data_IF_913320114681
#
_entry.id   IF_913320114681
#
_cell.length_a   1.000
_cell.length_b   1.000
_cell.length_c   1.000
_cell.angle_alpha   90.00
_cell.angle_beta   90.00
_cell.angle_gamma   90.00
#
_symmetry.space_group_name_H-M   'P 1'
#
loop_
_entity.id
_entity.type
_entity.pdbx_description
1 polymer ?
#
# COMPACT_ATOMS: atom_id res chain seq x y z
N UNK A 1 -72.89 45.97 -23.92
CA UNK A 1 -72.41 44.48 -24.15
C UNK A 1 -70.75 44.29 -24.90
N UNK A 2 -70.20 43.05 -24.33
CA UNK A 2 -68.84 42.64 -24.48
C UNK A 2 -68.71 42.65 -25.85
N UNK A 3 -67.35 42.06 -26.08
CA UNK A 3 -66.22 41.09 -25.10
C UNK A 3 -65.08 42.19 -25.33
N UNK A 4 -64.30 41.30 -24.49
CA UNK A 4 -62.96 41.43 -24.16
C UNK A 4 -62.15 39.81 -25.20
N UNK A 5 -61.29 40.04 -25.52
CA UNK A 5 -60.00 39.22 -25.34
C UNK A 5 -58.47 39.73 -25.03
N UNK A 6 -58.06 39.50 -23.97
CA UNK A 6 -57.34 38.28 -23.48
C UNK A 6 -56.07 38.11 -24.53
N UNK A 7 -54.77 38.86 -23.55
CA UNK A 7 -53.57 38.38 -23.72
C UNK A 7 -53.22 37.09 -23.88
N UNK A 8 -52.14 37.15 -24.79
CA UNK A 8 -50.91 35.82 -24.19
C UNK A 8 -49.85 35.66 -25.13
N UNK A 9 -48.92 36.81 -24.60
CA UNK A 9 -47.51 36.68 -25.02
C UNK A 9 -46.03 36.36 -23.97
N UNK A 10 -46.59 35.78 -22.47
CA UNK A 10 -45.80 36.00 -21.72
C UNK A 10 -45.12 34.45 -21.69
N UNK A 11 -44.00 33.89 -21.14
CA UNK A 11 -43.03 32.56 -21.55
C UNK A 11 -43.09 31.63 -22.43
N UNK A 12 -42.01 31.60 -22.68
CA UNK A 12 -40.67 31.12 -22.77
C UNK A 12 -39.64 31.81 -22.61
N UNK A 13 -38.84 32.10 -21.93
CA UNK A 13 -37.23 32.21 -21.67
C UNK A 13 -36.72 31.16 -20.34
N UNK A 14 -37.38 30.06 -20.36
CA UNK A 14 -36.55 28.97 -19.82
C UNK A 14 -35.45 28.46 -20.15
N UNK A 15 -34.80 28.89 -19.26
CA UNK A 15 -33.60 28.00 -18.59
C UNK A 15 -32.75 27.00 -19.72
N UNK A 16 -31.71 27.24 -20.24
CA UNK A 16 -30.81 26.71 -21.00
C UNK A 16 -29.63 27.00 -20.00
N UNK A 17 -29.95 26.61 -18.87
CA UNK A 17 -28.64 26.08 -17.60
C UNK A 17 -27.82 25.00 -19.00
N UNK A 18 -27.11 25.35 -19.12
CA UNK A 18 -25.58 24.14 -19.58
C UNK A 18 -25.43 24.12 -17.91
N UNK A 19 -25.86 22.38 -18.52
CA UNK A 19 -25.29 21.61 -17.31
C UNK A 19 -23.80 21.48 -17.89
N UNK A 20 -22.65 21.89 -16.89
CA UNK A 20 -21.12 21.76 -17.14
C UNK A 20 -21.11 20.68 -16.59
N UNK A 21 -20.83 19.45 -17.52
CA UNK A 21 -20.08 18.21 -17.39
C UNK A 21 -18.85 18.79 -16.72
N UNK A 22 -19.23 18.62 -15.30
CA UNK A 22 -17.63 18.62 -14.66
C UNK A 22 -16.82 17.18 -15.47
N UNK A 23 -15.94 17.61 -15.95
CA UNK A 23 -15.33 16.50 -16.65
C UNK A 23 -14.30 16.13 -15.08
N UNK A 24 -14.74 14.95 -14.59
CA UNK A 24 -14.10 14.54 -13.71
C UNK A 24 -12.72 14.21 -14.00
N UNK A 25 -11.58 14.83 -13.87
CA UNK A 25 -10.38 14.43 -14.66
C UNK A 25 -10.27 12.99 -14.20
N UNK A 26 -9.88 12.23 -14.89
CA UNK A 26 -9.80 10.47 -14.25
C UNK A 26 -8.53 11.03 -14.13
N UNK A 27 -7.99 10.85 -12.81
CA UNK A 27 -6.43 10.75 -12.41
C UNK A 27 -5.73 9.20 -13.08
N UNK A 28 -4.47 9.45 -13.82
CA UNK A 28 -3.87 8.21 -14.56
C UNK A 28 -3.19 7.49 -12.94
N UNK A 29 -3.11 6.29 -12.97
CA UNK A 29 -2.50 4.73 -13.14
C UNK A 29 -1.57 5.55 -12.16
N UNK A 30 -1.09 4.77 -11.20
CA UNK A 30 0.05 4.55 -10.32
C UNK A 30 0.56 3.49 -11.15
N UNK A 31 2.12 3.97 -12.20
CA UNK A 31 3.21 3.13 -12.26
C UNK A 31 3.19 2.02 -11.58
N UNK A 32 3.75 2.12 -10.21
CA UNK A 32 4.37 1.23 -9.39
C UNK A 32 5.63 0.86 -9.64
N UNK A 33 6.45 0.22 -9.42
CA UNK A 33 7.74 -0.67 -9.82
C UNK A 33 7.15 -1.72 -10.43
N UNK A 34 8.26 -1.77 -11.68
CA UNK A 34 8.21 -2.79 -12.84
C UNK A 34 8.64 -4.28 -12.21
N UNK A 35 8.40 -5.19 -12.92
CA UNK A 35 8.38 -6.61 -12.46
C UNK A 35 9.64 -6.75 -11.94
N UNK A 36 10.57 -6.71 -13.00
CA UNK A 36 12.04 -6.65 -13.04
C UNK A 36 12.49 -6.67 -11.86
N UNK A 37 12.16 -5.65 -11.04
CA UNK A 37 12.68 -5.15 -10.26
C UNK A 37 12.16 -5.79 -8.67
N UNK A 38 11.43 -6.62 -8.79
CA UNK A 38 10.33 -7.17 -7.71
C UNK A 38 11.05 -8.41 -7.55
N UNK A 39 12.03 -8.68 -6.68
CA UNK A 39 12.81 -9.58 -6.09
C UNK A 39 12.46 -10.48 -5.36
N UNK A 40 11.69 -11.74 -5.28
CA UNK A 40 11.20 -12.97 -4.44
C UNK A 40 12.36 -13.68 -3.53
N UNK A 41 12.45 -13.22 -2.76
CA UNK A 41 13.34 -13.94 -1.52
C UNK A 41 13.16 -15.33 -1.59
N UNK A 42 13.96 -16.39 -2.48
CA UNK A 42 13.76 -17.72 -2.21
C UNK A 42 14.95 -18.53 -2.33
N UNK A 43 16.01 -17.73 -2.28
CA UNK A 43 17.59 -18.32 -2.22
C UNK A 43 18.68 -17.45 -1.65
N UNK A 44 20.05 -18.27 -1.13
CA UNK A 44 20.99 -17.54 -0.67
C UNK A 44 21.43 -16.33 -1.57
N UNK A 45 21.41 -16.32 -2.58
CA UNK A 45 21.92 -15.59 -3.74
C UNK A 45 20.69 -14.19 -3.45
N UNK A 46 20.04 -14.80 -4.11
CA UNK A 46 18.56 -13.28 -3.95
C UNK A 46 18.23 -12.71 -2.33
N UNK A 47 18.78 -13.60 -1.13
CA UNK A 47 18.52 -13.29 0.12
C UNK A 47 19.69 -12.10 0.15
N UNK A 48 21.11 -12.34 -0.33
CA UNK A 48 22.33 -12.07 -0.07
C UNK A 48 22.18 -10.71 -1.11
N UNK A 49 21.69 -10.35 -2.24
CA UNK A 49 21.27 -9.21 -2.62
C UNK A 49 19.93 -8.42 -1.69
N UNK A 50 19.44 -8.83 -1.98
CA UNK A 50 18.18 -7.82 -0.42
C UNK A 50 19.08 -7.51 0.73
N UNK A 51 19.81 -8.27 1.21
CA UNK A 51 20.48 -7.74 2.70
C UNK A 51 21.59 -6.72 2.13
N UNK A 52 21.89 -6.78 1.40
CA UNK A 52 23.50 -5.58 0.71
C UNK A 52 22.31 -4.25 0.01
N UNK A 53 21.10 -4.42 -0.32
CA UNK A 53 20.15 -3.15 -1.00
C UNK A 53 19.57 -2.56 0.63
N UNK A 54 18.70 -3.57 1.23
CA UNK A 54 17.94 -3.15 2.61
C UNK A 54 18.99 -2.36 3.66
N UNK A 55 19.89 -2.78 4.14
CA UNK A 55 21.29 -2.39 4.62
C UNK A 55 21.83 -1.27 4.96
N UNK A 56 22.02 -0.60 3.07
CA UNK A 56 22.35 0.50 3.00
C UNK A 56 21.14 1.57 3.26
N UNK A 57 20.22 1.32 2.68
CA UNK A 57 18.54 2.14 3.20
C UNK A 57 18.75 2.42 4.82
N UNK A 58 18.27 4.47 4.68
CA UNK A 58 18.28 5.00 5.52
C UNK A 58 16.54 4.49 5.99
N UNK A 59 15.80 4.66 4.60
CA UNK A 59 14.28 4.38 5.04
C UNK A 59 13.49 3.15 3.71
N UNK A 60 12.91 2.46 4.58
CA UNK A 60 12.02 0.99 3.73
C UNK A 60 10.81 1.62 3.55
N UNK A 61 10.25 1.33 2.84
CA UNK A 61 9.18 0.73 2.95
C UNK A 61 9.00 -0.88 2.92
N UNK A 62 7.57 -1.18 3.91
CA UNK A 62 7.13 -2.10 4.45
C UNK A 62 5.85 -2.28 4.80
N UNK A 63 5.62 -3.94 4.43
CA UNK A 63 4.20 -3.83 4.52
C UNK A 63 4.07 -5.57 4.77
N UNK A 64 3.04 -5.98 5.19
CA UNK A 64 3.07 -7.44 5.13
C UNK A 64 1.57 -8.41 4.25
N UNK A 65 1.72 -9.58 4.29
CA UNK A 65 0.19 -9.93 3.69
C UNK A 65 0.44 -11.48 4.10
N UNK A 66 -1.16 -11.52 4.55
CA UNK A 66 -1.80 -12.92 5.41
C UNK A 66 -2.56 -13.48 4.43
N UNK A 67 -2.69 -14.53 4.56
CA UNK A 67 -4.07 -15.02 3.69
C UNK A 67 -5.18 -14.99 4.85
N UNK A 68 -6.00 -14.93 4.19
CA UNK A 68 -7.81 -14.73 5.03
C UNK A 68 -7.98 -15.85 5.61
N UNK A 69 -8.85 -15.25 7.15
CA UNK A 69 -9.42 -16.32 7.68
C UNK A 69 -10.98 -15.99 7.56
N UNK A 70 -11.53 -17.23 7.60
CA UNK A 70 -12.81 -17.08 7.23
C UNK A 70 -13.75 -17.79 8.14
N UNK A 71 -12.93 -18.51 9.56
CA UNK A 71 -13.91 -19.04 10.82
C UNK A 71 -13.78 -17.61 11.90
N UNK A 72 -15.00 -17.60 12.00
CA UNK A 72 -14.72 -16.70 13.49
C UNK A 72 -14.10 -17.33 15.07
N UNK A 73 -13.09 -16.01 15.10
CA UNK A 73 -12.62 -16.14 16.20
C UNK A 73 -11.28 -16.93 16.23
N UNK A 74 -10.80 -17.88 14.38
CA UNK A 74 -9.40 -17.96 14.33
C UNK A 74 -8.59 -17.21 14.34
N UNK A 75 -7.30 -17.12 14.69
CA UNK A 75 -6.33 -16.25 14.52
C UNK A 75 -5.86 -16.18 12.96
N UNK A 76 -5.31 -15.21 12.62
CA UNK A 76 -4.19 -15.40 10.88
C UNK A 76 -2.74 -16.41 11.99
N UNK A 77 -2.32 -17.00 10.97
CA UNK A 77 -0.72 -17.44 11.22
C UNK A 77 0.02 -17.26 10.43
N UNK A 78 -0.34 -16.18 9.82
CA UNK A 78 0.69 -14.96 9.06
C UNK A 78 1.38 -14.29 10.51
N UNK A 79 2.42 -13.18 9.60
CA UNK A 79 2.15 -13.30 7.80
C UNK A 79 2.72 -14.46 6.92
N UNK A 80 2.62 -14.43 5.86
CA UNK A 80 3.06 -15.36 5.21
C UNK A 80 3.93 -14.74 3.98
N UNK A 81 3.44 -13.10 3.70
CA UNK A 81 4.76 -12.64 2.97
C UNK A 81 5.34 -11.28 3.63
N UNK A 82 6.70 -10.89 3.86
CA UNK A 82 7.07 -10.23 4.35
C UNK A 82 7.25 -9.01 3.16
N UNK A 83 7.27 -7.31 2.92
CA UNK A 83 7.83 -6.79 1.82
C UNK A 83 8.35 -5.25 2.39
N UNK A 84 9.72 -5.88 1.56
CA UNK A 84 10.66 -4.10 1.99
C UNK A 84 11.06 -3.10 0.56
N UNK A 85 11.25 -2.39 0.73
CA UNK A 85 11.18 -1.90 -0.96
C UNK A 85 12.33 -0.52 -0.40
N UNK A 86 13.01 -0.54 -1.03
CA UNK A 86 13.47 0.53 -1.94
C UNK A 86 13.19 1.93 -3.19
N UNK A 87 13.16 2.87 -3.38
CA UNK A 87 12.80 3.44 -4.34
C UNK A 87 12.69 3.01 -5.63
N UNK A 88 13.68 2.05 -5.88
CA UNK A 88 13.87 1.44 -7.66
C UNK A 88 13.71 0.00 -7.12
N UNK A 89 13.72 -0.98 -6.05
CA UNK A 89 13.35 -1.95 -5.85
C UNK A 89 12.54 -2.72 -4.59
N UNK A 90 11.64 -3.55 -4.99
CA UNK A 90 10.97 -4.65 -3.96
C UNK A 90 11.56 -6.03 -3.44
N UNK A 91 11.83 -5.91 -2.11
CA UNK A 91 11.81 -7.98 -1.85
C UNK A 91 11.26 -8.30 -1.25
N UNK A 92 10.58 -9.24 -1.74
CA UNK A 92 9.53 -10.36 -1.13
C UNK A 92 9.92 -11.35 -0.63
N UNK A 93 9.79 -11.13 0.81
CA UNK A 93 10.16 -12.17 1.85
C UNK A 93 9.07 -13.50 2.10
N UNK A 94 8.36 -14.33 1.15
CA UNK A 94 7.55 -16.12 1.60
C UNK A 94 8.21 -16.11 2.86
N UNK A 95 7.65 -16.57 3.67
CA UNK A 95 7.62 -17.21 4.96
C UNK A 95 6.57 -18.17 4.96
N UNK A 96 6.46 -19.15 4.64
CA UNK A 96 5.05 -19.93 4.11
C UNK A 96 5.85 -21.25 4.82
N UNK A 97 7.14 -21.82 4.86
CA UNK A 97 7.09 -23.30 5.35
C UNK A 97 8.52 -22.70 6.44
N UNK A 98 8.94 -23.37 7.03
CA UNK A 98 10.12 -23.62 8.16
C UNK A 98 11.41 -23.20 7.35
N UNK A 99 11.50 -23.92 6.00
CA UNK A 99 12.35 -23.35 5.40
C UNK A 99 13.22 -22.17 5.09
N UNK A 100 11.80 -21.63 4.71
CA UNK A 100 11.77 -20.27 4.45
C UNK A 100 12.08 -18.99 4.91
N UNK A 101 11.48 -19.84 6.15
CA UNK A 101 11.52 -18.95 7.29
C UNK A 101 12.99 -18.97 8.04
N UNK A 102 13.47 -19.75 7.67
CA UNK A 102 15.09 -20.12 8.62
C UNK A 102 16.16 -19.62 7.28
N UNK A 103 15.80 -19.37 5.73
CA UNK A 103 16.37 -18.56 5.38
C UNK A 103 16.84 -17.37 5.38
N UNK A 104 15.22 -16.76 5.72
CA UNK A 104 15.20 -15.00 5.69
C UNK A 104 15.21 -14.50 7.40
N UNK A 105 15.04 -15.48 8.20
CA UNK A 105 15.21 -14.81 9.70
C UNK A 105 15.72 -14.05 9.93
N UNK A 106 16.88 -14.53 9.94
CA UNK A 106 18.77 -13.45 9.68
C UNK A 106 18.91 -12.28 9.49
N UNK A 107 18.96 -12.14 8.24
CA UNK A 107 18.49 -10.55 7.31
C UNK A 107 16.58 -10.24 7.84
N UNK A 108 15.57 -10.94 7.80
CA UNK A 108 14.59 -9.98 8.43
C UNK A 108 14.87 -9.47 10.01
N UNK A 109 15.45 -10.14 10.81
CA UNK A 109 15.80 -9.79 11.75
C UNK A 109 16.80 -8.66 11.96
N UNK A 110 17.72 -8.76 10.81
CA UNK A 110 18.73 -7.16 11.05
C UNK A 110 18.01 -6.04 10.34
N UNK A 111 17.48 -6.55 9.40
CA UNK A 111 16.66 -4.80 8.91
C UNK A 111 15.57 -4.82 9.87
N UNK A 112 14.72 -5.11 10.21
CA UNK A 112 13.06 -4.58 10.89
C UNK A 112 13.95 -4.44 12.73
N UNK A 113 14.44 -5.10 13.01
CA UNK A 113 15.08 -4.54 14.68
C UNK A 113 15.93 -3.55 14.72
N UNK A 114 16.95 -3.16 13.28
CA UNK A 114 17.67 -1.98 13.01
C UNK A 114 16.72 -0.82 13.86
N UNK A 115 17.65 0.29 14.11
CA UNK A 115 17.21 1.34 15.13
C UNK A 115 17.27 2.50 14.07
N UNK A 116 18.48 2.73 13.49
CA UNK A 116 19.01 3.32 12.35
C UNK A 116 18.12 3.13 10.71
N UNK A 117 17.52 2.18 10.54
CA UNK A 117 16.72 2.01 9.18
C UNK A 117 15.04 2.81 9.46
N UNK A 118 14.71 3.67 9.25
CA UNK A 118 13.07 3.87 9.31
C UNK A 118 12.40 2.69 8.77
N UNK A 119 11.02 2.09 8.89
CA UNK A 119 10.52 1.75 8.18
C UNK A 119 9.10 2.22 7.92
N UNK A 120 8.82 2.47 7.02
CA UNK A 120 7.27 3.30 6.71
C UNK A 120 6.10 2.45 5.88
N UNK A 121 5.44 2.35 6.34
CA UNK A 121 4.38 1.52 5.94
C UNK A 121 2.34 2.11 6.27
N UNK A 122 1.69 1.82 5.82
CA UNK A 122 0.17 1.80 6.36
C UNK A 122 -0.81 1.01 7.43
N UNK A 123 -1.28 1.31 8.24
CA UNK A 123 -1.90 0.55 8.50
C UNK A 123 -1.19 -0.44 9.70
N UNK A 124 -0.02 -0.72 10.17
CA UNK A 124 1.56 -1.45 10.74
C UNK A 124 0.74 -2.14 12.05
N UNK A 125 -0.12 -1.69 12.41
CA UNK A 125 -0.09 -2.05 14.02
C UNK A 125 -0.34 -3.70 14.48
N UNK A 126 -1.19 -4.65 13.45
CA UNK A 126 -1.46 -5.74 13.79
C UNK A 126 -0.40 -6.70 12.55
N UNK A 127 0.04 -6.44 12.12
CA UNK A 127 1.29 -6.63 11.16
C UNK A 127 2.75 -7.04 11.82
N UNK A 128 2.73 -5.85 12.58
CA UNK A 128 3.68 -6.05 13.71
C UNK A 128 3.79 -6.81 14.51
N UNK A 129 2.59 -7.09 15.69
CA UNK A 129 1.84 -8.47 16.24
C UNK A 129 2.08 -9.72 15.74
N UNK A 130 1.52 -9.80 14.58
CA UNK A 130 1.81 -11.14 13.90
C UNK A 130 3.24 -11.64 13.79
N UNK A 131 4.03 -10.64 13.18
CA UNK A 131 5.30 -10.65 12.82
C UNK A 131 6.60 -11.24 14.36
N UNK A 132 5.83 -10.60 15.23
CA UNK A 132 6.17 -10.83 16.36
C UNK A 132 6.04 -12.01 16.94
N UNK A 133 4.75 -12.90 17.06
CA UNK A 133 4.33 -14.06 17.04
C UNK A 133 5.20 -15.36 16.63
N UNK A 134 5.38 -14.73 15.46
CA UNK A 134 5.92 -15.84 13.65
C UNK A 134 7.35 -15.88 13.77
N UNK A 135 7.89 -15.01 14.03
CA UNK A 135 9.09 -14.95 13.38
C UNK A 135 10.12 -14.61 14.79
N UNK A 136 9.48 -14.16 15.96
CA UNK A 136 10.23 -13.79 17.43
C UNK A 136 10.79 -12.01 16.74
N UNK A 137 10.90 -11.44 15.89
CA UNK A 137 11.38 -10.04 15.33
C UNK A 137 10.42 -9.30 16.05
N UNK A 138 10.76 -8.27 16.58
CA UNK A 138 10.40 -7.22 17.41
C UNK A 138 10.85 -5.76 16.39
N UNK A 139 10.02 -5.18 15.44
CA UNK A 139 10.00 -3.97 14.52
C UNK A 139 10.70 -2.86 15.29
N UNK A 140 11.64 -2.10 15.39
CA UNK A 140 12.03 -1.15 15.63
C UNK A 140 12.10 0.10 14.64
N UNK A 141 11.91 1.39 15.02
CA UNK A 141 11.86 2.60 14.67
C UNK A 141 11.15 2.65 13.22
N UNK A 142 10.18 2.49 13.26
CA UNK A 142 8.53 2.30 12.53
C UNK A 142 7.62 3.58 12.65
N UNK A 143 7.17 3.82 11.48
CA UNK A 143 6.24 4.84 11.56
C UNK A 143 5.14 4.22 10.25
N UNK A 144 4.06 4.27 11.22
CA UNK A 144 2.67 4.22 10.77
C UNK A 144 1.95 5.71 10.01
N UNK A 145 1.99 5.54 8.40
CA UNK A 145 1.52 6.71 7.54
C UNK A 145 0.31 6.96 8.06
N UNK A 146 -0.42 5.58 8.22
CA UNK A 146 -2.18 6.13 8.24
C UNK A 146 -2.32 7.03 9.54
N UNK A 147 -1.37 7.17 10.26
CA UNK A 147 -2.02 7.85 11.43
C UNK A 147 -0.93 9.51 11.30
N UNK A 148 0.00 9.12 11.04
CA UNK A 148 0.87 10.77 10.52
C UNK A 148 0.68 11.31 9.46
N UNK A 149 0.27 10.88 8.95
CA UNK A 149 -0.15 11.92 7.63
C UNK A 149 -1.73 12.02 7.75
N UNK A 150 -2.55 11.71 9.06
CA UNK A 150 -3.92 11.90 9.02
C UNK A 150 -4.33 13.45 9.19
N UNK A 151 -5.24 14.07 8.84
CA UNK A 151 -5.76 15.20 9.17
C UNK A 151 -6.53 15.13 10.67
N UNK A 152 -7.00 14.39 10.87
CA UNK A 152 -7.85 13.97 12.01
C UNK A 152 -7.54 12.45 13.15
N UNK A 153 -7.93 12.02 14.05
CA UNK A 153 -7.33 10.95 14.70
C UNK A 153 -8.56 9.93 14.11
N UNK A 154 -9.79 10.39 13.55
CA UNK A 154 -10.88 9.82 13.10
C UNK A 154 -10.86 9.12 11.87
N UNK A 155 -10.06 9.95 10.82
CA UNK A 155 -10.06 9.46 9.97
C UNK A 155 -8.52 9.20 9.53
N UNK A 156 -8.09 8.16 9.68
CA UNK A 156 -7.07 7.05 9.03
C UNK A 156 -6.45 7.60 7.70
N UNK A 157 -5.75 7.94 7.32
CA UNK A 157 -4.99 8.26 5.84
C UNK A 157 -4.52 6.82 4.97
N UNK A 158 -5.46 6.11 4.19
CA UNK A 158 -5.10 5.11 3.17
C UNK A 158 -3.83 5.47 2.38
N UNK A 159 -3.14 4.27 1.62
CA UNK A 159 -2.54 4.48 0.72
C UNK A 159 -2.86 4.62 -0.58
N UNK A 160 -4.11 4.35 -0.81
CA UNK A 160 -4.78 4.93 -2.14
C UNK A 160 -4.84 6.42 -2.17
N UNK A 161 -5.27 7.04 -1.06
CA UNK A 161 -5.67 8.58 -1.07
C UNK A 161 -4.69 9.12 -0.38
N UNK A 162 -3.32 8.78 0.12
CA UNK A 162 -2.49 9.23 0.03
C UNK A 162 -1.67 9.51 -1.52
N UNK A 163 -1.13 8.24 -2.30
CA UNK A 163 -1.14 8.17 -3.42
C UNK A 163 -1.84 9.55 -4.64
N UNK A 164 -2.87 9.17 -4.40
CA UNK A 164 -3.83 10.25 -4.85
C UNK A 164 -3.48 11.78 -4.58
N UNK A 165 -3.51 12.09 -3.77
CA UNK A 165 -3.11 13.38 -2.54
C UNK A 165 -1.58 13.91 -3.11
N UNK A 166 -0.37 12.71 -2.94
CA UNK A 166 0.54 13.44 -3.15
C UNK A 166 1.17 12.88 -4.62
N UNK A 167 0.76 12.56 -5.30
CA UNK A 167 1.60 12.11 -6.77
C UNK A 167 -0.20 12.46 -7.55
N UNK A 168 -1.24 12.44 -7.50
CA UNK A 168 -1.78 12.93 -7.87
C UNK A 168 -2.16 10.85 -9.21
N UNK A 169 -1.99 10.36 -9.38
CA UNK A 169 -2.34 9.28 -9.04
C UNK A 169 -2.95 8.17 -8.39
N UNK A 170 -4.11 7.18 -9.31
CA UNK A 170 -4.36 5.86 -8.91
C UNK A 170 -3.71 4.81 -8.39
N UNK A 171 -3.89 4.53 -7.02
CA UNK A 171 -2.73 2.98 -6.36
C UNK A 171 -4.00 2.03 -6.77
N UNK A 172 -3.54 0.64 -7.87
CA UNK A 172 -4.71 -0.12 -8.30
C UNK A 172 -4.57 -0.91 -6.98
N UNK A 173 -5.45 -0.61 -5.92
CA UNK A 173 -5.36 -1.57 -4.95
C UNK A 173 -6.80 -2.69 -5.38
N UNK A 174 -6.63 -3.88 -5.64
CA UNK A 174 -8.17 -5.07 -5.96
C UNK A 174 -8.20 -6.07 -4.74
N UNK A 175 -9.19 -5.99 -4.37
CA UNK A 175 -9.82 -6.58 -2.89
C UNK A 175 -9.53 -8.56 -2.95
N UNK A 176 -9.84 -8.32 -4.44
CA UNK A 176 -9.49 -9.75 -5.06
C UNK A 176 -7.95 -10.45 -4.61
N UNK A 177 -6.91 -9.98 -5.01
CA UNK A 177 -6.14 -9.49 -4.46
C UNK A 177 -5.69 -9.82 -3.45
N UNK A 178 -5.91 -8.86 -2.47
CA UNK A 178 -5.62 -8.50 -1.00
C UNK A 178 -6.49 -9.27 -0.21
N UNK A 179 -7.14 -9.93 -0.86
CA UNK A 179 -8.11 -11.46 -0.16
C UNK A 179 -7.48 -12.67 -0.70
N UNK A 180 -6.40 -12.88 -1.20
CA UNK A 180 -6.17 -13.95 -1.91
C UNK A 180 -5.45 -14.68 -1.45
N UNK A 181 -5.01 -16.06 -1.29
CA UNK A 181 -4.10 -17.04 -0.51
C UNK A 181 -2.55 -16.78 -0.74
N UNK A 182 -1.89 -15.95 -0.10
CA UNK A 182 -0.87 -15.46 0.33
C UNK A 182 0.18 -16.73 0.98
N UNK A 183 -0.76 -17.66 0.96
CA UNK A 183 0.30 -18.72 1.58
C UNK A 183 0.69 -20.13 0.84
N UNK A 184 -0.03 -19.35 -0.65
CA UNK A 184 0.48 -20.46 -2.15
C UNK A 184 1.80 -20.44 -2.22
N UNK A 185 2.43 -21.78 -2.44
CA UNK A 185 3.76 -22.13 -2.71
C UNK A 185 4.37 -20.77 -3.51
N UNK A 186 3.17 -20.88 -5.11
CA UNK A 186 3.86 -20.18 -5.82
C UNK A 186 2.45 -18.67 -6.14
N UNK A 187 3.28 -17.63 -5.56
CA UNK A 187 2.76 -15.89 -5.76
C UNK A 187 2.43 -15.84 -7.39
N UNK A 188 1.06 -15.57 -8.27
CA UNK A 188 1.25 -14.80 -9.54
C UNK A 188 1.44 -13.66 -9.45
N UNK A 189 1.92 -13.43 -10.89
CA UNK A 189 2.48 -11.84 -10.71
C UNK A 189 1.40 -10.68 -10.68
N UNK A 190 0.30 -10.50 -10.17
CA UNK A 190 -0.26 -9.89 -9.72
C UNK A 190 -0.58 -9.75 -8.15
N UNK A 191 -0.20 -10.31 -7.85
CA UNK A 191 0.40 -10.46 -6.09
C UNK A 191 1.36 -10.35 -6.07
N UNK A 192 2.52 -10.01 -6.83
CA UNK A 192 4.19 -9.79 -6.60
C UNK A 192 3.86 -8.69 -7.19
N UNK A 193 3.08 -7.91 -7.94
CA UNK A 193 3.07 -6.69 -7.76
C UNK A 193 2.18 -5.65 -7.16
N UNK A 194 1.18 -6.59 -6.84
CA UNK A 194 0.36 -5.93 -5.52
C UNK A 194 1.47 -5.20 -4.02
N UNK A 195 1.74 -6.37 -3.81
CA UNK A 195 2.68 -6.42 -2.22
C UNK A 195 3.55 -5.68 -2.79
N UNK A 196 4.52 -5.54 -4.01
CA UNK A 196 5.62 -4.35 -4.16
C UNK A 196 5.29 -2.88 -4.41
N UNK A 197 4.06 -3.11 -4.88
CA UNK A 197 3.17 -1.68 -5.21
C UNK A 197 2.95 -1.11 -3.50
N UNK A 198 2.15 -1.56 -2.47
CA UNK A 198 1.90 -1.53 -1.35
C UNK A 198 3.04 -0.83 -0.60
N UNK A 199 3.88 -1.63 -0.41
CA UNK A 199 5.58 -1.10 0.25
C UNK A 199 6.52 0.18 -0.40
N UNK A 200 5.95 -0.07 -1.90
CA UNK A 200 7.11 1.51 -2.70
C UNK A 200 6.26 2.54 -2.69
N UNK A 201 5.02 2.30 -2.46
CA UNK A 201 4.00 3.50 -2.43
C UNK A 201 4.29 4.39 -1.04
N UNK A 202 4.24 3.50 -0.16
CA UNK A 202 4.52 3.87 1.22
C UNK A 202 5.84 4.97 1.58
N UNK A 203 6.74 3.95 0.94
CA UNK A 203 7.99 4.77 0.64
C UNK A 203 8.21 6.18 -0.01
N UNK A 204 7.72 5.88 -1.51
CA UNK A 204 7.81 7.21 -1.98
C UNK A 204 6.62 8.61 -1.52
N UNK A 205 5.52 8.02 -1.02
CA UNK A 205 4.52 8.82 -0.03
C UNK A 205 5.47 9.69 1.17
N UNK A 206 5.77 8.75 1.85
CA UNK A 206 6.80 9.68 2.96
C UNK A 206 8.17 10.12 2.48
N UNK A 207 9.05 10.30 1.67
CA UNK A 207 9.53 10.88 0.95
C UNK A 207 8.96 12.41 0.05
N UNK A 208 8.12 12.06 -0.40
CA UNK A 208 7.37 13.38 -1.06
C UNK A 208 6.58 14.48 -0.03
N UNK A 209 6.28 13.38 0.80
CA UNK A 209 5.78 14.61 2.44
C UNK A 209 6.41 15.08 3.07
N UNK A 210 7.69 14.00 3.02
CA UNK A 210 9.08 15.01 4.02
C UNK A 210 9.43 16.23 3.25
N UNK A 211 9.77 15.99 1.58
CA UNK A 211 9.73 17.45 0.62
C UNK A 211 8.55 18.20 0.87
N UNK A 212 7.80 18.53 1.43
CA UNK A 212 7.20 19.51 1.19
C UNK A 212 7.19 20.41 2.07
N UNK A 213 7.15 21.49 2.22
CA UNK A 213 7.02 22.14 3.21
C UNK A 213 6.02 22.50 4.12
N UNK A 214 6.14 22.86 5.62
CA UNK A 214 5.23 22.75 6.48
C UNK A 214 3.97 23.73 6.42
#
# INVERSE_FOLDING_TARGET
MQPKYGGYADHVLKDTMTKEVMNETVLPAYPGIAIEHIILVRTESELALARAALTQAAVLGYDTESKPVFTVGQRSDGPHLIQLATETHAYLFPIVSATQQALCQAVLKEVLESTSILKVGFGLSDDNQMLQRKLAIRINHVLDLSRSLSESRKKQMGAKRAVEKYFGQVLQKSKRVSTSNWAAEHLQERQLKYAADDAQSALLVYLKAKSQPA
#
